data_IF_007248250207
#
_entry.id   IF_007248250207
#
_cell.length_a   1.000
_cell.length_b   1.000
_cell.length_c   1.000
_cell.angle_alpha   90.00
_cell.angle_beta   90.00
_cell.angle_gamma   90.00
#
_symmetry.space_group_name_H-M   'P 1'
#
loop_
_entity.id
_entity.type
_entity.pdbx_description
1 polymer ?
#
# COMPACT_ATOMS: atom_id res chain seq x y z
N UNK A 1 14.16 24.46 4.79
CA UNK A 1 12.66 24.19 4.59
C UNK A 1 12.08 22.05 4.58
N UNK A 2 11.59 21.91 5.27
CA UNK A 2 10.94 20.41 5.34
C UNK A 2 9.42 20.38 4.97
N UNK A 3 8.99 19.03 4.36
CA UNK A 3 7.54 18.37 4.64
C UNK A 3 7.53 17.57 5.53
N UNK A 4 6.73 17.52 6.43
CA UNK A 4 5.82 16.29 7.07
C UNK A 4 4.85 15.60 6.04
N UNK A 5 5.51 13.99 6.07
CA UNK A 5 4.99 13.19 5.57
C UNK A 5 4.39 12.06 6.36
N UNK A 6 2.62 11.37 6.33
CA UNK A 6 1.68 10.51 7.20
C UNK A 6 1.79 9.64 6.79
N UNK A 7 1.77 8.16 7.04
CA UNK A 7 1.13 7.20 6.59
C UNK A 7 0.43 6.40 8.30
N UNK A 8 -1.05 6.84 7.48
CA UNK A 8 -2.07 6.73 8.95
C UNK A 8 -2.65 5.52 9.00
N UNK A 9 -2.34 4.43 9.02
CA UNK A 9 -2.93 2.84 9.04
C UNK A 9 -4.13 3.16 9.76
N UNK A 10 -5.08 1.80 10.12
CA UNK A 10 -5.54 1.72 10.99
C UNK A 10 -5.39 1.24 12.96
N UNK A 11 -4.24 0.89 12.89
CA UNK A 11 -3.05 0.99 13.94
C UNK A 11 -1.92 1.81 14.63
N UNK A 12 -1.42 2.82 13.35
CA UNK A 12 -0.50 3.38 13.63
C UNK A 12 -0.33 5.10 12.75
N UNK A 13 -0.12 5.99 13.70
CA UNK A 13 -0.19 7.12 12.83
C UNK A 13 1.77 7.13 12.68
N UNK A 14 2.14 7.01 11.55
CA UNK A 14 4.09 7.22 11.10
C UNK A 14 4.03 8.43 10.65
N UNK A 15 4.68 9.48 11.38
CA UNK A 15 5.47 10.75 10.49
C UNK A 15 6.88 10.64 10.16
N UNK A 16 6.98 10.86 8.79
CA UNK A 16 8.30 11.11 8.89
C UNK A 16 9.24 12.69 8.52
N UNK A 17 9.77 13.40 8.56
CA UNK A 17 10.09 14.96 7.86
C UNK A 17 11.19 14.43 6.66
N UNK A 18 10.64 15.47 5.89
CA UNK A 18 11.89 15.33 4.70
C UNK A 18 12.22 16.21 4.13
N UNK A 19 13.50 16.13 3.40
CA UNK A 19 14.14 17.66 2.48
C UNK A 19 13.26 17.05 1.52
N UNK A 20 13.67 18.62 0.94
CA UNK A 20 12.92 18.62 -1.33
C UNK A 20 13.92 17.51 -1.65
N UNK A 21 13.52 16.37 -2.72
CA UNK A 21 13.94 15.81 -3.07
C UNK A 21 14.74 14.54 -3.15
N UNK A 22 14.62 14.28 -1.79
CA UNK A 22 14.74 13.25 -0.91
C UNK A 22 14.22 12.19 -0.52
N UNK A 23 14.27 10.95 -0.56
CA UNK A 23 13.30 10.05 0.42
C UNK A 23 13.82 9.80 1.69
N UNK A 24 14.70 9.94 2.12
CA UNK A 24 15.98 9.58 3.35
C UNK A 24 14.96 10.45 4.56
N UNK A 25 14.70 9.82 5.47
CA UNK A 25 13.97 10.58 6.61
C UNK A 25 14.84 11.15 7.60
N UNK A 26 14.57 13.13 7.89
CA UNK A 26 15.49 13.33 8.91
C UNK A 26 15.11 12.68 10.12
N UNK A 27 13.69 12.72 10.24
CA UNK A 27 13.49 12.29 11.61
C UNK A 27 11.55 11.61 11.50
N UNK A 28 11.47 10.72 12.43
CA UNK A 28 10.51 9.66 12.15
C UNK A 28 9.98 9.79 13.54
N UNK A 29 8.92 9.96 13.84
CA UNK A 29 8.19 10.01 15.33
C UNK A 29 6.52 8.69 14.66
N UNK A 30 6.14 7.91 15.91
CA UNK A 30 5.36 6.88 15.30
C UNK A 30 4.16 7.51 16.72
N UNK A 31 3.17 7.41 16.61
CA UNK A 31 1.67 7.15 17.40
C UNK A 31 1.00 5.97 16.95
N UNK A 32 -0.44 6.01 17.88
CA UNK A 32 -1.29 5.21 17.91
C UNK A 32 -2.09 5.56 17.13
N UNK A 33 -3.55 5.09 16.04
CA UNK A 33 -4.39 5.74 15.63
C UNK A 33 -5.69 5.48 16.58
N UNK A 34 -6.33 6.66 16.15
CA UNK A 34 -7.36 7.13 17.25
C UNK A 34 -8.18 7.04 15.91
N UNK A 35 -9.74 6.43 16.80
CA UNK A 35 -11.03 6.31 15.95
C UNK A 35 -11.85 7.66 15.74
N UNK A 36 -11.76 8.42 16.26
CA UNK A 36 -12.39 9.69 16.60
C UNK A 36 -11.75 10.89 16.09
N UNK A 37 -12.35 11.52 15.62
CA UNK A 37 -11.73 12.79 14.12
C UNK A 37 -10.78 13.47 14.66
N UNK A 38 -11.69 14.29 15.75
CA UNK A 38 -10.67 15.11 16.23
C UNK A 38 -9.24 14.78 16.82
N UNK A 39 -9.56 13.81 17.77
CA UNK A 39 -8.47 13.13 18.11
C UNK A 39 -7.51 12.65 17.53
N UNK A 40 -7.54 12.20 16.05
CA UNK A 40 -6.53 11.63 15.27
C UNK A 40 -5.77 13.02 14.48
N UNK A 41 -7.02 14.20 14.66
CA UNK A 41 -6.01 15.54 14.23
C UNK A 41 -5.23 16.06 15.31
N UNK A 42 -5.29 16.14 16.70
CA UNK A 42 -4.51 15.99 17.52
C UNK A 42 -3.39 15.22 17.77
N UNK A 43 -3.50 13.78 17.39
CA UNK A 43 -2.64 12.92 17.38
C UNK A 43 -1.36 13.01 15.80
N UNK A 44 -1.87 13.82 14.87
CA UNK A 44 -1.39 14.48 13.33
C UNK A 44 -0.42 15.09 13.99
N UNK A 45 -1.18 16.54 14.63
CA UNK A 45 -0.60 18.10 15.07
C UNK A 45 0.77 17.29 16.06
N UNK A 46 0.81 16.84 17.40
CA UNK A 46 1.40 16.63 17.52
C UNK A 46 2.69 15.45 17.79
N UNK A 47 2.71 14.74 16.61
CA UNK A 47 3.42 14.17 15.87
C UNK A 47 4.34 15.17 14.95
N UNK A 48 3.86 15.98 14.41
CA UNK A 48 3.80 16.89 13.43
C UNK A 48 4.93 18.26 14.48
N UNK A 49 4.18 18.39 15.27
CA UNK A 49 5.26 19.17 16.08
C UNK A 49 6.54 18.77 16.63
N UNK A 50 6.29 17.78 16.99
CA UNK A 50 7.43 16.95 17.64
C UNK A 50 8.53 16.65 16.67
N UNK A 51 8.19 15.92 15.29
CA UNK A 51 9.26 16.57 14.67
C UNK A 51 9.98 17.29 14.63
N UNK A 52 9.66 18.50 14.45
CA UNK A 52 10.03 20.02 14.07
C UNK A 52 10.63 20.46 15.32
N UNK A 53 10.34 20.41 16.70
CA UNK A 53 11.14 20.32 17.47
C UNK A 53 12.29 19.47 17.86
N UNK A 54 11.97 18.27 17.23
CA UNK A 54 13.47 17.30 17.35
C UNK A 54 14.39 17.97 16.25
N UNK A 55 14.07 18.22 15.04
CA UNK A 55 15.15 19.02 14.20
C UNK A 55 15.45 20.25 14.66
N UNK A 56 14.24 21.26 15.06
CA UNK A 56 15.26 22.29 15.48
C UNK A 56 16.31 22.40 16.91
N UNK A 57 16.05 21.37 17.57
CA UNK A 57 17.17 21.23 18.49
C UNK A 57 18.72 21.28 18.04
N UNK A 58 18.58 20.41 16.75
CA UNK A 58 20.01 20.60 16.25
C UNK A 58 20.09 22.26 15.04
N UNK A 59 18.94 22.31 14.31
CA UNK A 59 19.20 23.29 13.37
C UNK A 59 18.08 24.00 13.96
N UNK A 60 18.16 25.71 14.33
CA UNK A 60 16.63 26.12 14.17
C UNK A 60 16.36 26.78 13.33
N UNK A 61 16.44 27.14 11.70
CA UNK A 61 16.35 27.65 11.11
C UNK A 61 15.26 26.52 10.12
N UNK A 62 15.02 25.19 10.92
CA UNK A 62 13.89 24.35 10.39
C UNK A 62 13.05 24.88 9.96
N UNK A 63 12.13 24.78 9.23
CA UNK A 63 10.66 25.48 8.66
C UNK A 63 10.10 24.96 8.05
N UNK A 64 8.68 24.19 8.52
CA UNK A 64 7.92 22.85 8.05
C UNK A 64 6.85 24.39 6.95
N UNK A 65 7.20 23.46 5.67
CA UNK A 65 6.70 23.94 4.39
C UNK A 65 5.68 23.24 3.87
N UNK A 66 4.93 22.00 4.18
CA UNK A 66 3.80 21.81 3.93
C UNK A 66 3.56 20.19 5.10
N UNK A 67 1.99 19.66 4.97
CA UNK A 67 2.06 18.28 5.21
C UNK A 67 1.26 17.71 4.31
N UNK A 68 2.06 16.13 4.42
CA UNK A 68 1.09 15.14 3.68
C UNK A 68 0.28 14.12 4.58
N UNK A 69 -0.69 13.66 4.11
CA UNK A 69 -1.03 12.41 4.82
C UNK A 69 -1.75 11.57 4.01
N UNK A 70 -0.91 10.60 3.87
CA UNK A 70 -1.34 8.85 3.47
C UNK A 70 -2.27 8.04 4.03
N UNK A 71 -3.40 8.09 3.40
CA UNK A 71 -4.17 7.86 5.20
C UNK A 71 -4.91 5.71 4.23
N UNK A 72 -4.87 4.87 4.87
CA UNK A 72 -6.06 3.92 4.59
C UNK A 72 -7.27 4.05 4.58
N UNK A 73 -7.97 5.17 3.51
CA UNK A 73 -9.24 5.29 3.71
C UNK A 73 -9.56 5.98 2.25
N UNK A 74 -11.16 5.71 2.20
CA UNK A 74 -11.44 6.73 0.43
C UNK A 74 -11.56 7.89 0.57
N UNK A 75 -10.33 8.59 0.77
CA UNK A 75 -10.13 10.07 0.49
C UNK A 75 -10.93 11.07 -1.03
N UNK A 76 -11.65 12.14 -0.56
CA UNK A 76 -11.82 12.78 -1.81
C UNK A 76 -11.09 13.84 -2.18
N UNK A 77 -11.36 14.13 -3.24
CA UNK A 77 -10.44 14.93 -4.11
C UNK A 77 -10.18 16.62 -3.28
N UNK A 78 -11.53 16.53 -2.41
CA UNK A 78 -11.33 18.13 -1.72
C UNK A 78 -10.71 17.34 -0.14
N UNK A 79 -9.96 16.68 -0.03
CA UNK A 79 -9.57 15.96 1.39
C UNK A 79 -10.17 15.92 2.87
N UNK A 80 -11.60 15.22 2.27
CA UNK A 80 -12.58 14.95 2.99
C UNK A 80 -12.52 13.60 3.01
N UNK A 81 -12.32 12.78 4.64
CA UNK A 81 -11.93 11.68 5.02
C UNK A 81 -13.66 11.26 4.94
N UNK A 82 -13.61 10.10 3.74
CA UNK A 82 -15.34 9.76 3.46
C UNK A 82 -15.64 8.29 4.38
N UNK A 83 -14.79 7.38 4.34
CA UNK A 83 -15.10 5.55 4.91
C UNK A 83 -13.41 5.55 5.40
N UNK A 84 -13.40 4.41 6.19
CA UNK A 84 -12.24 3.63 6.20
C UNK A 84 -12.92 2.44 7.18
N UNK A 85 -12.77 1.02 6.87
CA UNK A 85 -12.97 0.15 7.50
C UNK A 85 -12.33 -0.17 9.07
N UNK A 86 -11.36 0.31 9.06
CA UNK A 86 -9.74 0.12 9.86
C UNK A 86 -10.02 1.47 10.50
N UNK A 87 -10.79 2.26 10.41
CA UNK A 87 -11.25 3.60 11.73
C UNK A 87 -12.67 4.25 11.64
N UNK A 88 -13.48 2.97 12.36
CA UNK A 88 -14.80 2.93 12.17
C UNK A 88 -15.42 4.32 12.84
N UNK A 89 -14.85 5.30 13.60
CA UNK A 89 -15.63 6.36 14.03
C UNK A 89 -15.10 7.79 12.99
N UNK A 90 -14.53 7.53 12.06
CA UNK A 90 -14.47 8.72 10.89
C UNK A 90 -15.47 8.36 9.91
N UNK A 91 -16.17 9.68 9.61
CA UNK A 91 -16.87 9.52 8.14
C UNK A 91 -17.04 11.28 7.96
N UNK A 92 -17.20 11.44 6.76
CA UNK A 92 -17.06 12.31 6.11
C UNK A 92 -16.88 13.70 6.86
N UNK A 93 -15.41 13.00 7.18
CA UNK A 93 -14.96 14.43 8.12
C UNK A 93 -13.84 15.21 7.00
N UNK A 94 -13.87 16.73 7.06
CA UNK A 94 -12.65 17.51 7.08
C UNK A 94 -11.82 17.34 7.16
N UNK A 95 -10.93 16.75 7.58
CA UNK A 95 -9.05 16.16 8.35
C UNK A 95 -8.30 17.07 7.48
N UNK A 96 -8.24 17.18 5.99
CA UNK A 96 -7.34 18.28 5.72
C UNK A 96 -7.59 19.70 6.40
N UNK A 97 -8.91 19.93 6.04
CA UNK A 97 -9.11 21.37 6.53
C UNK A 97 -8.79 21.57 8.21
N UNK A 98 -8.57 20.92 9.19
CA UNK A 98 -9.34 20.98 10.31
C UNK A 98 -7.13 20.85 10.46
N UNK A 99 -6.49 20.16 9.61
CA UNK A 99 -5.02 19.77 10.10
C UNK A 99 -4.52 21.11 9.75
N UNK A 100 -4.95 21.58 8.31
CA UNK A 100 -4.28 22.55 8.04
C UNK A 100 -5.03 23.96 9.01
N UNK A 101 -5.98 24.41 9.59
CA UNK A 101 -5.91 25.14 10.31
C UNK A 101 -5.17 25.01 11.91
N UNK A 102 -4.79 23.96 12.13
CA UNK A 102 -4.00 24.17 13.10
C UNK A 102 -2.36 24.04 12.98
N UNK A 103 -1.92 23.80 12.07
CA UNK A 103 -0.71 23.78 11.97
C UNK A 103 -0.13 24.95 11.23
N UNK A 104 -1.07 25.74 10.40
CA UNK A 104 -1.11 26.61 9.73
C UNK A 104 -0.42 26.76 8.38
N UNK A 105 -0.02 25.54 7.48
CA UNK A 105 0.38 24.82 6.46
C UNK A 105 -0.11 24.34 5.89
N UNK A 106 -0.02 24.13 3.92
CA UNK A 106 -0.90 23.83 3.03
C UNK A 106 -0.80 22.06 3.86
N UNK A 107 -1.96 21.45 3.54
CA UNK A 107 -2.10 20.05 3.79
C UNK A 107 -2.47 19.88 2.29
N UNK A 108 -2.30 18.37 2.43
CA UNK A 108 -2.39 17.33 1.03
C UNK A 108 -2.90 16.19 1.80
N UNK A 109 -3.98 15.38 1.25
CA UNK A 109 -4.26 14.20 1.73
C UNK A 109 -4.55 13.25 0.16
N UNK A 110 -3.80 11.90 0.31
CA UNK A 110 -4.89 10.96 -0.58
C UNK A 110 -4.64 9.22 0.43
N UNK A 111 -5.21 8.10 -0.59
CA UNK A 111 -4.77 7.24 -0.04
C UNK A 111 -3.71 7.11 0.38
N UNK A 112 -3.40 6.12 0.88
CA UNK A 112 -2.11 5.08 1.32
C UNK A 112 -1.23 4.48 0.10
N UNK A 113 -2.24 3.70 -0.43
CA UNK A 113 -1.54 3.02 -1.45
C UNK A 113 -1.25 3.88 -3.07
N UNK A 114 -1.72 5.15 -2.80
CA UNK A 114 -1.42 6.19 -4.13
C UNK A 114 -0.34 7.22 -3.84
N UNK A 115 -0.25 7.42 -2.52
CA UNK A 115 1.08 8.40 -1.79
C UNK A 115 1.76 7.02 -1.89
N UNK A 116 1.84 5.52 -1.67
CA UNK A 116 2.83 4.53 -1.62
C UNK A 116 3.40 4.67 -3.58
N UNK A 117 2.40 4.92 -3.83
CA UNK A 117 2.53 4.54 -5.64
C UNK A 117 3.45 5.79 -5.97
N UNK A 118 3.26 6.91 -5.69
CA UNK A 118 4.18 8.31 -5.51
C UNK A 118 5.24 8.30 -5.47
N UNK A 119 5.47 7.90 -3.98
CA UNK A 119 7.30 7.64 -3.76
C UNK A 119 8.17 6.69 -4.57
N UNK A 120 7.37 5.51 -5.07
CA UNK A 120 7.91 4.18 -5.46
C UNK A 120 8.26 4.78 -7.45
N UNK A 121 6.92 5.57 -7.97
CA UNK A 121 7.43 6.36 -9.09
C UNK A 121 8.79 7.33 -9.05
N UNK A 122 8.80 8.20 -7.83
CA UNK A 122 9.73 9.29 -7.73
C UNK A 122 10.86 9.00 -7.50
N UNK A 123 11.05 7.80 -6.21
CA UNK A 123 11.85 7.95 -6.00
C UNK A 123 12.65 6.34 -5.40
N UNK A 124 11.51 5.07 -6.14
CA UNK A 124 11.52 4.01 -6.01
C UNK A 124 12.16 3.25 -7.04
N UNK A 125 11.23 2.03 -7.62
CA UNK A 125 11.11 0.76 -8.33
C UNK A 125 10.68 1.64 -9.69
N UNK A 126 10.07 2.28 -9.45
CA UNK A 126 9.05 3.17 -10.49
C UNK A 126 9.80 4.07 -11.64
N UNK A 127 11.11 4.79 -10.93
CA UNK A 127 11.49 5.57 -11.23
C UNK A 127 12.00 5.57 -12.60
N UNK A 128 12.03 6.45 -14.18
CA UNK A 128 11.85 6.54 -15.26
C UNK A 128 10.79 5.89 -16.19
N UNK A 129 9.86 5.46 -15.46
CA UNK A 129 8.35 5.13 -16.36
C UNK A 129 7.05 5.81 -16.05
N UNK A 130 6.76 6.23 -17.02
CA UNK A 130 5.56 7.54 -17.22
C UNK A 130 4.31 6.77 -17.09
N UNK A 131 4.34 5.60 -17.49
CA UNK A 131 2.79 4.33 -17.33
C UNK A 131 3.36 3.22 -16.01
N UNK A 132 3.09 3.15 -14.71
CA UNK A 132 3.33 2.33 -13.86
C UNK A 132 1.87 1.93 -13.10
N UNK A 133 1.62 1.17 -13.06
CA UNK A 133 0.60 0.30 -11.59
C UNK A 133 1.24 -0.11 -10.55
N UNK A 134 1.07 0.20 -9.00
CA UNK A 134 2.09 -0.38 -7.72
C UNK A 134 0.28 -0.97 -7.48
N UNK A 135 1.09 -2.43 -7.07
CA UNK A 135 0.11 -2.98 -6.24
C UNK A 135 0.52 -3.69 -5.00
N UNK A 136 0.24 -2.62 -3.81
CA UNK A 136 0.74 -3.43 -2.04
C UNK A 136 -0.18 -4.82 -2.03
N UNK A 137 0.35 -5.50 -1.74
CA UNK A 137 -0.10 -7.01 -0.98
C UNK A 137 0.37 -6.98 0.22
N UNK A 138 -0.73 -6.20 1.06
CA UNK A 138 -0.67 -6.53 2.58
C UNK A 138 -2.22 -7.24 3.19
N UNK A 139 -2.44 -6.65 4.17
CA UNK A 139 -4.03 -7.57 4.53
C UNK A 139 -5.19 -7.55 3.56
N UNK A 140 -5.29 -6.28 2.89
CA UNK A 140 -5.96 -6.46 1.85
C UNK A 140 -5.24 -6.35 0.50
N UNK A 141 -5.28 -5.86 -0.73
CA UNK A 141 -4.87 -5.16 -1.65
C UNK A 141 -4.85 -3.39 -1.68
N UNK A 142 -4.34 -2.26 -1.94
CA UNK A 142 -4.11 -1.34 -2.11
C UNK A 142 -3.30 -1.38 -4.14
N UNK A 143 -3.59 -0.57 -4.80
CA UNK A 143 -3.33 0.07 -5.96
C UNK A 143 -3.09 1.32 -6.05
N UNK A 144 -2.14 1.72 -6.93
CA UNK A 144 -2.28 3.38 -7.24
C UNK A 144 -1.60 3.24 -8.91
N UNK A 145 -1.67 4.52 -9.80
CA UNK A 145 -1.63 4.67 -10.54
C UNK A 145 -0.66 5.86 -11.48
N UNK A 146 0.67 5.57 -11.92
CA UNK A 146 0.74 6.62 -12.90
C UNK A 146 0.59 6.34 -13.93
N UNK A 147 0.02 7.55 -14.60
CA UNK A 147 -0.52 8.14 -16.51
C UNK A 147 -0.01 8.92 -16.96
N UNK A 148 1.35 8.91 -17.95
CA UNK A 148 1.23 10.01 -18.24
C UNK A 148 2.65 11.11 -17.60
N UNK A 149 3.22 10.00 -16.60
CA UNK A 149 4.27 10.66 -15.73
C UNK A 149 2.93 11.73 -14.48
N UNK A 150 1.60 11.07 -14.54
CA UNK A 150 1.42 12.03 -13.34
C UNK A 150 0.61 10.79 -12.51
N UNK A 151 0.24 11.06 -11.22
CA UNK A 151 -0.66 10.36 -10.10
C UNK A 151 -2.16 10.50 -10.44
N UNK A 152 -2.44 9.46 -10.81
CA UNK A 152 -3.93 8.77 -11.44
C UNK A 152 -5.12 9.09 -10.18
N UNK A 153 -5.71 9.86 -10.07
CA UNK A 153 -6.81 9.73 -8.64
C UNK A 153 -8.21 9.06 -9.18
N UNK A 154 -8.59 9.59 -10.48
CA UNK A 154 -9.97 9.35 -11.05
C UNK A 154 -10.54 11.06 -11.15
N UNK A 155 -12.17 10.82 -11.46
CA UNK A 155 -13.06 12.01 -10.99
C UNK A 155 -12.55 12.49 -9.43
N UNK A 156 -13.10 11.93 -8.90
CA UNK A 156 -13.80 11.95 -7.48
C UNK A 156 -12.66 11.54 -6.40
N UNK A 157 -11.25 11.26 -6.89
CA UNK A 157 -10.09 10.35 -5.89
C UNK A 157 -10.11 9.42 -5.66
N UNK A 158 -10.95 8.47 -6.31
CA UNK A 158 -11.35 6.77 -5.78
C UNK A 158 -11.11 5.99 -6.31
N UNK A 159 -10.16 6.48 -7.99
CA UNK A 159 -9.29 5.81 -8.49
C UNK A 159 -8.09 4.59 -7.39
N UNK A 160 -8.05 3.37 -7.83
CA UNK A 160 -7.17 2.91 -7.46
C UNK A 160 -7.94 1.37 -6.09
N UNK A 161 -8.86 1.32 -6.22
CA UNK A 161 -9.89 0.05 -5.40
C UNK A 161 -10.13 -0.57 -6.36
N UNK A 162 -8.90 -1.21 -7.00
CA UNK A 162 -8.45 -2.57 -7.78
C UNK A 162 -9.01 -3.89 -6.93
N UNK A 163 -8.16 -3.79 -5.60
CA UNK A 163 -8.67 -4.93 -4.96
C UNK A 163 -10.34 -5.86 -5.01
N UNK A 164 -11.36 -4.54 -4.85
CA UNK A 164 -12.45 -4.64 -4.98
C UNK A 164 -13.20 -5.26 -6.77
N UNK A 165 -12.27 -5.53 -7.72
CA UNK A 165 -12.71 -6.13 -8.81
C UNK A 165 -13.18 -7.67 -8.65
N UNK A 166 -14.12 -8.39 -9.12
CA UNK A 166 -14.42 -9.59 -9.33
C UNK A 166 -13.46 -10.24 -9.73
N UNK A 167 -12.73 -11.82 -9.71
CA UNK A 167 -12.07 -12.32 -10.36
C UNK A 167 -12.47 -13.70 -10.57
N UNK A 168 -13.44 -14.21 -9.44
CA UNK A 168 -14.55 -15.24 -10.05
C UNK A 168 -15.56 -15.00 -9.44
N UNK A 169 -16.23 -15.17 -10.70
CA UNK A 169 -18.01 -14.79 -10.82
C UNK A 169 -19.05 -16.10 -9.69
N UNK A 170 -19.60 -15.45 -8.31
CA UNK A 170 -20.04 -16.33 -7.62
C UNK A 170 -19.06 -16.74 -6.70
N UNK A 171 -17.91 -16.59 -6.37
CA UNK A 171 -17.05 -16.80 -5.57
C UNK A 171 -17.32 -16.33 -4.13
N UNK A 172 -16.40 -16.81 -3.10
CA UNK A 172 -17.02 -16.43 -1.88
C UNK A 172 -17.48 -15.00 -1.46
N UNK A 173 -17.81 -14.76 -0.51
CA UNK A 173 -18.78 -13.38 0.20
C UNK A 173 -17.74 -12.79 1.18
N UNK A 174 -16.96 -11.45 0.45
CA UNK A 174 -16.38 -10.42 1.11
C UNK A 174 -17.03 -9.82 2.50
N UNK A 175 -15.80 -9.06 3.32
CA UNK A 175 -16.76 -7.87 4.14
C UNK A 175 -17.31 -7.06 3.27
N UNK A 176 -17.06 -6.85 2.59
CA UNK A 176 -17.66 -5.75 1.55
C UNK A 176 -18.99 -5.88 1.25
N UNK A 177 -19.22 -7.15 1.16
CA UNK A 177 -20.27 -7.42 0.74
C UNK A 177 -20.26 -8.36 -1.05
N UNK A 178 -19.10 -7.72 -1.57
CA UNK A 178 -19.01 -8.16 -3.05
C UNK A 178 -18.37 -9.68 -2.68
N UNK A 179 -18.76 -10.74 -4.50
CA UNK A 179 -18.35 -12.27 -4.21
C UNK A 179 -17.31 -12.09 -5.30
N UNK A 180 -16.32 -12.65 -4.87
CA UNK A 180 -14.77 -13.34 -5.67
C UNK A 180 -14.29 -12.00 -5.73
N UNK A 181 -14.17 -10.88 -5.10
CA UNK A 181 -13.11 -9.74 -5.61
C UNK A 181 -11.98 -10.15 -5.41
N UNK A 182 -11.12 -9.67 -5.93
CA UNK A 182 -9.38 -10.28 -6.13
C UNK A 182 -8.51 -10.11 -5.23
N UNK A 183 -8.65 -8.95 -4.00
CA UNK A 183 -8.26 -8.77 -2.73
C UNK A 183 -8.63 -10.41 -1.42
N UNK A 184 -9.90 -11.20 -1.73
CA UNK A 184 -10.42 -11.88 -0.92
C UNK A 184 -9.01 -13.66 -1.40
N UNK A 185 -8.52 -13.64 -2.81
CA UNK A 185 -7.31 -14.66 -2.97
C UNK A 185 -6.41 -14.01 -3.27
N UNK A 186 -5.88 -12.73 -3.27
CA UNK A 186 -4.35 -12.04 -3.34
C UNK A 186 -4.03 -11.57 -2.55
N UNK A 187 -4.41 -11.31 -1.62
CA UNK A 187 -3.87 -10.48 -0.45
C UNK A 187 -3.38 -11.62 0.63
N UNK A 188 -2.59 -10.99 1.83
CA UNK A 188 -2.21 -11.54 2.83
C UNK A 188 -3.08 -12.65 3.60
N UNK A 189 -4.35 -11.86 3.74
CA UNK A 189 -5.40 -12.81 4.43
C UNK A 189 -6.23 -14.00 3.26
N UNK A 190 -5.32 -13.72 2.13
CA UNK A 190 -6.00 -14.43 1.20
C UNK A 190 -5.17 -15.60 1.09
N UNK A 191 -3.82 -15.21 1.12
CA UNK A 191 -2.62 -16.44 1.63
C UNK A 191 -2.57 -17.19 2.24
N UNK A 192 -3.59 -16.74 3.91
CA UNK A 192 -3.67 -17.55 4.91
C UNK A 192 -4.89 -18.49 4.48
N UNK A 193 -6.06 -17.79 3.96
CA UNK A 193 -6.94 -18.82 3.59
C UNK A 193 -6.74 -19.69 2.86
N UNK A 194 -5.87 -19.74 1.56
CA UNK A 194 -5.25 -20.89 1.34
C UNK A 194 -4.22 -21.54 1.77
N UNK A 195 -3.55 -20.90 3.17
CA UNK A 195 -2.22 -22.01 3.53
C UNK A 195 -3.05 -22.77 4.21
N UNK A 196 -4.69 -22.36 5.03
CA UNK A 196 -5.45 -23.42 5.38
C UNK A 196 -6.08 -24.70 4.90
N UNK A 197 -6.71 -23.97 3.41
CA UNK A 197 -7.03 -25.40 2.76
C UNK A 197 -5.78 -26.00 2.35
N UNK A 198 -4.57 -25.60 2.10
CA UNK A 198 -3.37 -26.69 1.53
C UNK A 198 -2.96 -27.71 2.99
N UNK A 199 -3.25 -27.00 4.13
CA UNK A 199 -2.49 -27.77 5.74
C UNK A 199 -4.25 -28.68 6.15
N UNK A 200 -5.40 -28.46 5.58
CA UNK A 200 -6.26 -29.17 6.01
C UNK A 200 -6.48 -30.58 4.83
N UNK A 201 -5.52 -30.35 3.62
CA UNK A 201 -5.93 -31.40 2.74
C UNK A 201 -4.61 -31.82 3.08
N UNK A 202 -3.85 -31.69 4.09
CA UNK A 202 -2.57 -32.25 3.93
C UNK A 202 -0.93 -32.25 3.65
N UNK A 203 -1.28 -31.24 3.26
CA UNK A 203 0.17 -30.68 2.18
C UNK A 203 0.98 -29.68 2.71
N UNK A 204 0.49 -28.98 4.10
CA UNK A 204 1.89 -28.06 4.40
C UNK A 204 1.68 -28.31 6.13
N UNK A 205 2.54 -29.20 6.42
CA UNK A 205 2.36 -29.55 7.96
C UNK A 205 3.65 -29.00 8.71
N UNK A 206 4.54 -28.30 7.59
CA UNK A 206 5.42 -27.15 8.78
C UNK A 206 4.73 -25.88 9.44
N UNK A 207 3.68 -25.76 8.87
CA UNK A 207 3.25 -24.38 8.91
C UNK A 207 1.85 -25.23 10.04
N UNK A 208 1.41 -25.93 10.10
CA UNK A 208 0.48 -26.34 11.20
C UNK A 208 1.41 -26.46 12.31
N UNK A 209 2.78 -26.77 12.37
CA UNK A 209 3.67 -27.35 13.15
C UNK A 209 4.51 -25.61 13.95
N UNK A 210 4.07 -24.89 13.41
CA UNK A 210 4.30 -23.48 13.67
C UNK A 210 3.11 -22.71 13.84
N UNK A 211 1.75 -22.52 13.58
CA UNK A 211 1.00 -21.99 14.14
C UNK A 211 0.16 -22.85 15.03
N UNK A 212 0.62 -24.23 15.65
CA UNK A 212 0.10 -24.68 16.47
C UNK A 212 -1.61 -25.79 16.21
N UNK A 213 -2.15 -25.03 15.00
CA UNK A 213 -3.64 -25.80 14.48
C UNK A 213 -3.33 -25.24 13.17
N UNK A 214 -4.27 -25.57 12.08
CA UNK A 214 -4.85 -25.54 10.66
C UNK A 214 -5.30 -24.05 11.00
N UNK A 215 -6.19 -23.63 11.51
CA UNK A 215 -7.11 -22.58 12.57
C UNK A 215 -6.26 -21.15 12.26
N UNK A 216 -5.46 -21.60 13.43
CA UNK A 216 -4.61 -20.72 13.16
C UNK A 216 -3.37 -20.18 12.53
N UNK A 217 -3.20 -21.10 11.16
CA UNK A 217 -2.19 -20.54 9.99
C UNK A 217 -2.44 -18.97 9.84
N UNK A 218 -1.50 -18.06 9.71
CA UNK A 218 -1.71 -16.78 8.97
C UNK A 218 -0.55 -16.91 7.95
N UNK A 219 -0.73 -15.29 7.17
CA UNK A 219 0.44 -15.50 6.20
C UNK A 219 1.43 -15.08 6.74
N UNK A 220 2.04 -14.82 7.73
CA UNK A 220 3.18 -14.09 8.51
C UNK A 220 3.87 -15.92 8.69
N UNK A 221 3.06 -16.68 9.32
CA UNK A 221 3.76 -18.47 9.41
C UNK A 221 4.32 -19.15 7.77
N UNK A 222 3.76 -18.60 6.74
CA UNK A 222 4.28 -18.41 5.58
C UNK A 222 5.34 -17.99 4.69
N UNK A 223 5.71 -16.80 5.73
CA UNK A 223 6.69 -16.18 5.18
C UNK A 223 7.67 -16.41 6.63
N UNK A 224 7.82 -17.02 7.14
CA UNK A 224 8.69 -17.58 8.40
C UNK A 224 9.06 -19.12 7.52
N UNK A 225 8.14 -20.04 6.87
CA UNK A 225 8.61 -20.82 6.09
C UNK A 225 9.40 -21.05 5.23
N UNK A 226 9.16 -19.78 4.24
CA UNK A 226 9.84 -18.76 3.10
C UNK A 226 11.62 -18.37 3.64
N UNK A 227 11.41 -18.04 4.64
CA UNK A 227 12.27 -17.29 5.12
C UNK A 227 13.84 -18.37 5.47
N UNK A 228 12.94 -19.72 5.91
CA UNK A 228 13.52 -21.14 6.39
C UNK A 228 13.71 -22.33 5.16
N UNK A 229 13.29 -21.31 3.88
CA UNK A 229 13.58 -22.06 2.61
C UNK A 229 12.98 -23.81 2.78
N UNK A 230 11.50 -23.75 3.15
CA UNK A 230 10.69 -24.45 3.23
C UNK A 230 10.31 -25.37 2.18
N UNK A 231 10.88 -26.61 1.73
CA UNK A 231 10.21 -26.75 0.79
C UNK A 231 8.45 -27.15 0.02
N UNK A 232 8.00 -26.95 1.12
CA UNK A 232 6.59 -27.03 1.02
C UNK A 232 5.85 -26.00 0.68
N UNK A 233 6.30 -24.94 0.75
CA UNK A 233 5.81 -23.27 0.50
C UNK A 233 6.23 -22.36 -0.83
N UNK A 234 6.95 -23.23 -1.95
CA UNK A 234 7.41 -23.50 -3.29
C UNK A 234 6.07 -23.55 -4.35
N UNK A 235 5.64 -24.61 -4.03
CA UNK A 235 3.81 -24.65 -4.65
C UNK A 235 2.69 -23.94 -4.26
N UNK A 236 2.53 -23.82 -2.78
CA UNK A 236 1.91 -22.74 -2.45
C UNK A 236 1.57 -21.46 -2.96
N UNK A 237 3.22 -20.82 -3.10
CA UNK A 237 3.27 -19.53 -3.83
C UNK A 237 3.01 -19.39 -5.39
N UNK A 238 3.21 -20.40 -5.55
CA UNK A 238 2.90 -20.65 -6.82
C UNK A 238 1.76 -20.57 -7.26
N UNK A 239 0.50 -21.34 -6.47
CA UNK A 239 -0.84 -21.17 -6.95
C UNK A 239 -1.82 -19.80 -6.02
N UNK A 240 -1.11 -19.38 -5.29
CA UNK A 240 -1.21 -17.76 -4.62
C UNK A 240 -0.61 -16.62 -5.62
N UNK A 241 0.24 -17.09 -6.29
CA UNK A 241 0.74 -16.01 -7.21
C UNK A 241 -0.27 -16.44 -8.93
N UNK A 242 -0.87 -16.93 -8.63
CA UNK A 242 -2.05 -17.45 -9.76
C UNK A 242 -3.03 -16.09 -9.27
N UNK A 243 -3.30 -16.45 -8.47
CA UNK A 243 -4.39 -15.26 -8.02
C UNK A 243 -4.35 -13.77 -7.66
N UNK A 244 -2.68 -13.69 -7.65
CA UNK A 244 -2.62 -12.38 -7.64
C UNK A 244 -2.18 -11.82 -9.24
N UNK A 245 -1.50 -12.94 -9.86
CA UNK A 245 -1.27 -12.58 -11.63
C UNK A 245 -2.89 -12.32 -12.21
N UNK A 246 -4.22 -13.02 -12.20
CA UNK A 246 -5.17 -12.73 -12.67
C UNK A 246 -5.52 -11.04 -12.33
N UNK A 247 -5.65 -10.87 -11.35
CA UNK A 247 -5.96 -9.39 -11.25
C UNK A 247 -5.03 -8.39 -11.98
N UNK A 248 -3.71 -8.78 -11.78
CA UNK A 248 -2.33 -8.00 -12.45
C UNK A 248 -2.77 -8.21 -13.96
N UNK A 249 -3.43 -8.82 -14.65
CA UNK A 249 -4.04 -9.31 -16.27
C UNK A 249 -4.75 -7.99 -16.51
N UNK A 250 -5.73 -8.30 -15.49
CA UNK A 250 -7.01 -6.97 -15.87
C UNK A 250 -6.62 -5.96 -15.89
N UNK A 251 -5.57 -5.25 -14.89
CA UNK A 251 -4.68 -4.33 -14.75
C UNK A 251 -4.20 -3.62 -16.04
N UNK A 252 -3.33 -4.77 -16.55
CA UNK A 252 -2.25 -4.66 -18.09
C UNK A 252 -3.61 -4.56 -18.98
N UNK A 253 -4.69 -5.21 -19.17
CA UNK A 253 -5.56 -4.75 -19.92
C UNK A 253 -6.06 -3.42 -20.00
N UNK A 254 -6.67 -3.15 -18.92
CA UNK A 254 -7.20 -1.89 -18.61
C UNK A 254 -6.13 -0.24 -18.91
N UNK A 255 -4.85 -0.70 -18.62
CA UNK A 255 -3.75 0.92 -18.32
C UNK A 255 -2.48 0.85 -19.10
N UNK A 256 -2.11 -0.86 -19.77
CA UNK A 256 -1.06 -0.66 -20.71
C UNK A 256 0.65 -0.06 -19.86
N UNK A 257 0.56 -0.75 -18.59
CA UNK A 257 1.26 -0.04 -17.59
C UNK A 257 2.82 -0.54 -18.21
N UNK A 258 3.94 0.38 -18.11
CA UNK A 258 5.40 -0.06 -19.00
C UNK A 258 6.32 -1.15 -17.56
N UNK A 259 5.40 -0.97 -16.56
CA UNK A 259 6.00 -1.78 -14.93
C UNK A 259 4.82 -1.55 -14.38
N UNK A 260 5.09 -2.91 -13.39
CA UNK A 260 3.97 -3.53 -12.23
C UNK A 260 4.87 -3.27 -11.23
N UNK A 261 5.12 -2.84 -9.70
CA UNK A 261 5.87 -2.45 -8.80
C UNK A 261 4.69 -3.42 -7.75
N UNK A 262 5.53 -4.04 -7.33
CA UNK A 262 5.26 -4.89 -6.29
C UNK A 262 5.45 -4.71 -5.18
N UNK A 263 4.28 -3.99 -3.96
CA UNK A 263 5.01 -3.67 -2.23
C UNK A 263 4.11 -4.44 -1.60
N UNK A 264 3.90 -3.63 -0.64
CA UNK A 264 3.01 -4.14 0.53
C UNK A 264 3.65 -5.23 1.87
N UNK A 265 2.70 -6.02 2.67
CA UNK A 265 3.67 -6.85 3.45
C UNK A 265 4.90 -8.21 3.16
N UNK A 266 3.59 -8.73 2.14
CA UNK A 266 3.75 -9.63 1.39
C UNK A 266 5.11 -9.64 0.09
N UNK A 267 6.03 -8.29 -0.06
CA UNK A 267 7.18 -8.53 -0.50
C UNK A 267 8.25 -9.31 0.37
N UNK A 268 7.83 -9.62 1.45
CA UNK A 268 8.67 -10.73 2.20
C UNK A 268 9.24 -11.47 1.48
N UNK A 269 8.10 -12.34 0.75
CA UNK A 269 8.17 -13.41 0.33
C UNK A 269 9.34 -13.17 -0.91
N UNK A 270 9.83 -11.81 -1.08
CA UNK A 270 10.93 -11.73 -2.23
C UNK A 270 10.38 -12.31 -3.48
N UNK A 271 11.90 -12.91 -4.14
CA UNK A 271 12.01 -13.25 -5.49
C UNK A 271 11.03 -14.64 -5.38
N UNK A 272 10.84 -15.31 -4.57
CA UNK A 272 9.86 -16.48 -4.84
C UNK A 272 8.10 -16.03 -5.59
N UNK A 273 7.43 -15.11 -4.56
CA UNK A 273 6.67 -14.28 -5.36
C UNK A 273 6.20 -13.70 -6.55
N UNK A 274 7.80 -13.02 -6.50
CA UNK A 274 7.61 -11.86 -7.61
C UNK A 274 7.86 -12.73 -9.09
N UNK A 275 8.76 -13.73 -8.97
CA UNK A 275 8.80 -14.60 -10.06
C UNK A 275 8.23 -15.07 -10.63
N UNK A 276 7.02 -16.40 -9.03
CA UNK A 276 5.89 -16.75 -10.37
C UNK A 276 4.93 -15.91 -10.65
N UNK A 277 4.61 -14.54 -9.80
CA UNK A 277 3.52 -13.73 -10.33
C UNK A 277 3.83 -13.14 -11.71
N UNK A 278 5.48 -12.91 -12.07
CA UNK A 278 6.04 -12.82 -13.35
C UNK A 278 5.32 -13.52 -14.17
N UNK A 279 5.73 -14.68 -13.83
CA UNK A 279 5.42 -15.87 -14.85
C UNK A 279 4.15 -16.44 -15.20
N UNK A 280 3.71 -16.06 -14.13
CA UNK A 280 1.94 -16.46 -14.33
C UNK A 280 1.05 -15.37 -14.99
N UNK A 281 1.84 -14.07 -14.72
CA UNK A 281 1.19 -12.88 -15.49
C UNK A 281 1.26 -13.09 -17.03
N UNK A 282 3.24 -13.43 -17.27
CA UNK A 282 3.32 -13.27 -18.74
C UNK A 282 2.32 -14.76 -19.53
N UNK A 283 1.65 -15.75 -18.65
CA UNK A 283 0.96 -16.68 -19.44
C UNK A 283 -0.27 -16.29 -19.71
N UNK A 284 -1.11 -15.19 -19.32
CA UNK A 284 -1.92 -14.37 -19.31
C UNK A 284 -2.43 -13.73 -20.39
N UNK A 285 -1.49 -12.79 -20.74
CA UNK A 285 -1.33 -11.55 -21.34
C UNK A 285 -2.14 -12.10 -22.99
N UNK A 286 -2.99 -11.25 -23.73
CA UNK A 286 -2.75 -11.49 -25.03
C UNK A 286 -2.27 -11.12 -25.72
N UNK A 287 -1.79 -11.73 -26.46
CA UNK A 287 -0.49 -11.44 -27.86
C UNK A 287 0.88 -11.02 -26.92
N UNK A 288 1.33 -11.83 -26.07
CA UNK A 288 2.58 -11.66 -25.21
C UNK A 288 3.67 -11.30 -26.36
N UNK A 289 3.54 -12.23 -27.43
CA UNK A 289 4.88 -12.32 -28.55
C UNK A 289 4.67 -11.32 -29.15
N UNK A 290 3.61 -10.56 -29.47
CA UNK A 290 3.88 -9.47 -29.89
C UNK A 290 3.48 -7.91 -29.31
N UNK A 291 3.52 -7.95 -27.79
CA UNK A 291 3.94 -7.03 -27.45
C UNK A 291 4.99 -6.98 -26.12
N UNK A 292 5.33 -5.83 -25.88
CA UNK A 292 6.32 -5.34 -24.85
C UNK A 292 6.16 -6.46 -23.30
N UNK A 293 6.94 -7.68 -23.38
CA UNK A 293 6.31 -7.78 -21.47
C UNK A 293 6.88 -6.74 -20.59
N UNK A 294 5.56 -7.02 -19.50
CA UNK A 294 5.11 -6.24 -18.48
C UNK A 294 6.01 -6.32 -17.51
N UNK A 295 7.38 -5.94 -17.09
CA UNK A 295 8.01 -6.41 -16.23
C UNK A 295 7.29 -6.47 -14.09
N UNK A 296 7.27 -7.41 -13.40
CA UNK A 296 6.95 -7.18 -12.43
C UNK A 296 8.78 -7.09 -11.12
N UNK A 297 8.52 -5.99 -10.87
CA UNK A 297 9.64 -5.61 -9.72
C UNK A 297 9.17 -5.55 -8.72
N UNK A 298 9.86 -5.78 -7.48
CA UNK A 298 9.67 -5.07 -6.14
C UNK A 298 9.79 -3.99 -5.74
N UNK A 299 9.22 -3.23 -4.65
CA UNK A 299 9.32 -1.91 -3.96
C UNK A 299 10.15 -1.88 -3.25
N UNK A 300 10.87 -0.81 -3.49
CA UNK A 300 12.28 -0.07 -2.76
C UNK A 300 11.83 0.35 -1.49
N UNK A 301 11.07 1.24 -1.59
CA UNK A 301 10.98 1.88 -0.26
C UNK A 301 10.00 1.22 0.72
N UNK A 302 10.09 0.43 0.91
CA UNK A 302 9.48 -0.82 2.30
C UNK A 302 8.18 -0.20 2.53
N UNK A 303 7.82 -0.47 3.99
CA UNK A 303 6.67 0.31 5.14
C UNK A 303 7.09 1.87 5.25
N UNK A 304 8.01 2.25 4.61
CA UNK A 304 8.06 3.62 4.46
C UNK A 304 7.37 4.64 2.87
N UNK A 305 7.01 3.66 1.86
CA UNK A 305 6.50 4.32 1.28
C UNK A 305 5.56 5.38 0.87
N UNK A 306 4.76 5.18 2.02
CA UNK A 306 3.26 5.91 2.25
C UNK A 306 4.00 7.05 2.33
N UNK A 307 4.18 7.61 4.01
CA UNK A 307 4.79 8.40 4.31
C UNK A 307 5.74 9.51 3.58
N UNK A 308 6.78 8.82 2.72
CA UNK A 308 8.02 9.09 1.78
C UNK A 308 6.61 10.05 0.81
N UNK A 309 6.06 8.91 -0.04
CA UNK A 309 4.81 9.66 -0.63
C UNK A 309 3.99 10.82 -0.44
N UNK A 310 3.78 10.66 0.47
CA UNK A 310 2.74 12.09 1.14
C UNK A 310 3.54 13.14 1.12
N UNK A 311 4.64 12.96 1.81
CA UNK A 311 5.36 14.25 2.07
C UNK A 311 6.07 14.56 0.61
N UNK A 312 6.41 13.87 -0.61
CA UNK A 312 6.67 14.16 -2.05
C UNK A 312 5.38 14.78 -2.62
N UNK A 313 3.86 14.41 -2.14
CA UNK A 313 3.24 15.51 -2.47
C UNK A 313 2.98 16.58 -2.44
N UNK A 314 3.36 16.68 -0.73
CA UNK A 314 3.25 18.08 0.29
C UNK A 314 3.99 18.97 -0.53
N UNK A 315 5.17 18.69 -1.23
CA UNK A 315 6.30 19.32 -1.53
C UNK A 315 5.50 19.67 -3.21
N UNK A 316 5.04 18.76 -4.01
CA UNK A 316 4.54 19.10 -5.08
C UNK A 316 3.45 20.14 -5.03
N UNK A 317 2.58 19.92 -4.15
CA UNK A 317 1.45 21.08 -3.74
C UNK A 317 2.11 22.40 -3.64
N UNK A 318 2.81 22.65 -3.22
CA UNK A 318 3.55 23.81 -2.89
C UNK A 318 4.83 24.91 -4.03
N UNK A 319 4.60 23.90 -5.31
CA UNK A 319 5.18 24.44 -6.51
C UNK A 319 4.42 25.52 -7.44
#
# INVERSE_FOLDING_TARGET
>A
MVAIGFDVGGTNVRGVALERGSPVPLATRRSKTETDGDVLVDTIVEVAEGLIDDLRATDDSVVLEAVGLGIAALMDANGIFRYAPNIPGVFDYPLVERVKGRLGVPVIADNDATTATWAEAKYGAGIGHDHMAFVALGTGIGTGFVLGGRLHRGAHGYAGESGHITIERGGPEHITGARGPWEYFASGNGLGILAREWAAAGRLDSAIALAGSVEAILGEHINELVDANNPEVEPLITEFADSVAIGMANLVYILDPEIIVLGGGLVGLGEMLRSAVEASLAGRILGRDHRPAVPVVLAKLGSRAGAIGAGALAFDATR
#
